data_IF_332465614827
#
_entry.id   IF_332465614827
#
_cell.length_a   1.000
_cell.length_b   1.000
_cell.length_c   1.000
_cell.angle_alpha   90.00
_cell.angle_beta   90.00
_cell.angle_gamma   90.00
#
_symmetry.space_group_name_H-M   'P 1'
#
loop_
_entity.id
_entity.type
_entity.pdbx_description
1 polymer ?
#
# COMPACT_ATOMS: atom_id res chain seq x y z
N UNK A 1 -15.80 -11.28 -0.90
CA UNK A 1 -15.24 -10.39 -0.50
C UNK A 1 -14.35 -10.05 -0.88
N UNK A 2 -14.15 -8.82 -1.58
CA UNK A 2 -13.10 -8.66 -2.82
C UNK A 2 -11.78 -8.03 -1.79
N UNK A 3 -10.95 -9.35 -1.76
CA UNK A 3 -9.49 -8.60 -1.58
C UNK A 3 -8.61 -7.84 -2.07
N UNK A 4 -8.63 -7.84 -3.43
CA UNK A 4 -7.88 -6.43 -3.83
C UNK A 4 -8.23 -5.21 -3.27
N UNK A 5 -9.46 -5.30 -3.48
CA UNK A 5 -9.99 -3.97 -2.16
C UNK A 5 -9.71 -3.97 -0.77
N UNK A 6 -9.11 -4.98 0.15
CA UNK A 6 -8.65 -4.72 0.53
C UNK A 6 -7.20 -4.43 1.18
N UNK A 7 -6.40 -4.93 0.02
CA UNK A 7 -5.57 -4.35 -0.08
C UNK A 7 -5.57 -2.81 -0.26
N UNK A 8 -6.44 -2.25 -0.83
CA UNK A 8 -6.11 -0.47 -1.32
C UNK A 8 -6.76 0.32 -0.18
N UNK A 9 -7.51 -1.10 0.55
CA UNK A 9 -7.88 0.17 1.59
C UNK A 9 -7.01 -0.43 2.77
N UNK A 10 -6.56 -1.30 2.99
CA UNK A 10 -6.14 -1.19 4.15
C UNK A 10 -4.35 -0.87 4.01
N UNK A 11 -4.04 -0.19 2.72
CA UNK A 11 -2.94 0.91 2.23
C UNK A 11 -3.37 2.48 2.81
N UNK A 12 -4.42 2.50 2.42
CA UNK A 12 -5.18 4.04 2.66
C UNK A 12 -5.25 4.32 4.02
N UNK A 13 -5.95 3.05 4.98
CA UNK A 13 -6.29 3.35 6.22
C UNK A 13 -5.06 3.63 6.92
N UNK A 14 -4.30 2.41 6.93
CA UNK A 14 -2.61 2.57 7.85
C UNK A 14 -1.84 3.98 7.00
N UNK A 15 -2.17 4.61 6.31
CA UNK A 15 -1.57 5.91 5.69
C UNK A 15 -1.83 6.99 6.74
N UNK A 16 -3.28 6.74 6.30
CA UNK A 16 -4.14 7.77 7.57
C UNK A 16 -3.86 7.73 8.76
N UNK A 17 -3.50 6.61 9.36
CA UNK A 17 -3.75 6.36 10.85
C UNK A 17 -2.19 6.92 11.24
N UNK A 18 -1.26 6.42 10.36
CA UNK A 18 -0.44 7.30 10.50
C UNK A 18 -0.21 8.78 10.34
N UNK A 19 -0.55 9.53 10.11
CA UNK A 19 -1.07 10.44 9.67
C UNK A 19 -0.13 11.24 8.70
N UNK A 20 0.04 10.13 7.37
CA UNK A 20 0.66 10.70 6.25
C UNK A 20 0.40 10.86 4.77
N UNK A 21 0.56 11.96 4.20
CA UNK A 21 0.07 12.59 3.01
C UNK A 21 1.06 11.47 2.14
N UNK A 22 -0.11 11.12 1.10
CA UNK A 22 0.50 10.35 0.02
C UNK A 22 1.89 11.06 -0.58
N UNK A 23 2.27 12.24 -1.03
CA UNK A 23 3.62 12.38 -1.01
C UNK A 23 4.12 12.07 0.02
N UNK A 24 4.22 12.02 1.21
CA UNK A 24 5.34 11.39 2.07
C UNK A 24 5.48 9.69 1.88
N UNK A 25 4.37 9.25 1.39
CA UNK A 25 4.59 7.75 1.51
C UNK A 25 5.08 7.15 0.27
N UNK A 26 5.42 8.21 -0.92
CA UNK A 26 5.86 7.80 -2.01
C UNK A 26 7.15 7.98 -1.49
N UNK A 27 7.55 9.15 -1.06
CA UNK A 27 9.06 9.70 -1.02
C UNK A 27 9.59 8.25 -0.16
N UNK A 28 8.88 8.00 0.74
CA UNK A 28 9.90 6.79 1.94
C UNK A 28 9.45 5.42 1.51
N UNK A 29 8.58 4.92 0.18
CA UNK A 29 8.68 3.92 -0.83
C UNK A 29 9.66 4.06 -1.96
N UNK A 30 9.87 5.03 -2.35
CA UNK A 30 10.98 5.49 -3.28
C UNK A 30 10.12 5.39 -5.16
N UNK A 31 8.87 6.14 -4.70
CA UNK A 31 8.11 6.09 -5.49
C UNK A 31 7.48 7.09 -5.86
N UNK A 32 6.73 7.67 -7.37
CA UNK A 32 6.16 8.84 -7.22
C UNK A 32 4.50 8.87 -6.43
N UNK A 33 3.99 9.66 -6.34
CA UNK A 33 2.51 9.95 -5.38
C UNK A 33 1.16 9.25 -6.59
N UNK A 34 1.64 9.07 -7.76
CA UNK A 34 1.01 8.88 -8.61
C UNK A 34 0.71 7.25 -8.26
N UNK A 35 1.95 6.51 -8.08
CA UNK A 35 1.72 5.24 -7.67
C UNK A 35 0.95 5.00 -6.53
N UNK A 36 1.00 5.50 -5.48
CA UNK A 36 0.20 5.49 -4.92
C UNK A 36 -1.05 5.54 -4.46
N UNK A 37 -1.76 6.82 -5.21
CA UNK A 37 -3.29 6.68 -5.63
C UNK A 37 -3.55 5.85 -6.55
N UNK A 38 -2.79 4.85 -7.28
CA UNK A 38 -3.01 3.67 -8.29
C UNK A 38 -3.38 2.84 -7.37
N UNK A 39 -2.35 2.67 -6.24
CA UNK A 39 -2.66 1.50 -5.07
C UNK A 39 -3.62 1.28 -4.14
N UNK A 40 -3.86 2.97 -4.00
CA UNK A 40 -5.19 3.05 -3.22
C UNK A 40 -6.27 3.15 -4.02
N UNK A 41 -6.46 3.55 -5.03
CA UNK A 41 -7.51 3.10 -5.60
C UNK A 41 -8.37 1.42 -5.93
N UNK A 42 -7.45 0.83 -5.72
CA UNK A 42 -7.22 -0.73 -5.84
C UNK A 42 -6.78 -0.65 -7.87
N UNK A 43 -7.08 0.38 -8.50
CA UNK A 43 -6.73 0.08 -10.17
C UNK A 43 -5.24 -0.65 -10.27
N UNK A 44 -4.15 -0.36 -9.73
CA UNK A 44 -2.57 -1.15 -9.98
C UNK A 44 -2.42 -1.66 -8.57
N UNK A 45 -1.80 -3.16 -8.72
CA UNK A 45 -1.29 -3.37 -7.32
C UNK A 45 0.25 -3.29 -7.03
N UNK A 46 0.86 -2.70 -6.35
CA UNK A 46 1.94 -3.09 -5.92
C UNK A 46 2.94 -4.12 -6.29
N UNK A 47 3.85 -4.45 -6.80
CA UNK A 47 4.82 -5.44 -7.14
C UNK A 47 5.24 -5.43 -5.98
N UNK A 48 5.86 -6.96 -5.01
CA UNK A 48 6.16 -7.90 -4.27
C UNK A 48 7.03 -6.48 -3.64
N UNK A 49 8.35 -5.87 -4.70
CA UNK A 49 8.92 -4.98 -3.46
C UNK A 49 8.52 -3.90 -3.46
N UNK A 50 7.66 -3.39 -4.06
CA UNK A 50 7.09 -1.92 -3.74
C UNK A 50 6.39 -2.38 -2.41
N UNK A 51 5.88 -3.24 -2.38
CA UNK A 51 4.59 -4.37 -1.02
C UNK A 51 5.28 -4.31 0.18
N UNK A 52 6.84 -4.47 -0.07
CA UNK A 52 7.44 -5.02 0.98
C UNK A 52 8.06 -3.60 1.67
N UNK A 53 8.26 -2.15 0.89
CA UNK A 53 8.53 -1.70 1.48
C UNK A 53 7.41 -0.58 1.77
N UNK A 54 6.32 -0.74 0.93
CA UNK A 54 5.15 -0.07 1.75
C UNK A 54 4.80 -0.68 2.92
N UNK A 55 5.17 -1.76 3.50
CA UNK A 55 4.60 -2.84 4.81
C UNK A 55 5.86 -2.16 5.81
N UNK A 56 6.91 -1.84 5.31
CA UNK A 56 7.78 -1.12 6.54
C UNK A 56 7.25 0.07 6.62
N UNK A 57 6.87 0.64 5.73
CA UNK A 57 6.69 2.42 6.24
C UNK A 57 5.61 2.82 6.54
N UNK A 58 4.12 1.60 6.59
CA UNK A 58 2.95 1.95 6.76
C UNK A 58 2.69 1.07 8.47
N UNK A 59 4.04 -0.15 8.49
CA UNK A 59 3.96 -0.96 9.75
C UNK A 59 3.27 -1.87 9.18
N UNK A 60 2.39 -1.89 8.19
CA UNK A 60 2.05 -3.25 8.04
C UNK A 60 2.35 -5.37 8.10
N UNK A 61 1.66 -5.89 8.45
CA UNK A 61 2.26 -7.34 8.47
C UNK A 61 2.75 -7.65 7.11
N UNK A 62 3.80 -7.68 6.84
CA UNK A 62 4.32 -8.31 5.27
C UNK A 62 3.45 -9.44 4.63
N UNK A 63 3.54 -10.79 5.71
CA UNK A 63 3.05 -12.22 5.13
C UNK A 63 1.75 -11.95 5.06
N UNK A 64 0.50 -11.33 5.87
CA UNK A 64 -0.89 -10.93 5.57
C UNK A 64 -0.94 -10.27 4.65
N UNK A 65 -0.21 -9.19 4.46
CA UNK A 65 -0.69 -8.16 3.34
C UNK A 65 -0.29 -8.40 2.21
N UNK A 66 1.01 -9.33 2.11
CA UNK A 66 1.41 -10.10 0.74
C UNK A 66 0.31 -11.36 0.12
N UNK A 67 -0.14 -11.93 1.03
CA UNK A 67 -1.36 -12.89 0.88
C UNK A 67 -2.75 -12.10 0.07
N UNK A 68 -2.74 -10.78 0.52
CA UNK A 68 -3.61 -10.20 -0.09
C UNK A 68 -4.17 -9.78 -1.77
N UNK A 69 -2.69 -9.61 -1.93
CA UNK A 69 -2.35 -9.69 -3.47
C UNK A 69 -2.51 -10.68 -4.49
N UNK A 70 -3.42 -11.67 -3.41
CA UNK A 70 -3.56 -12.63 -4.62
C UNK A 70 -3.04 -13.68 -5.34
N UNK A 71 -3.03 -14.35 -4.40
CA UNK A 71 -2.55 -15.49 -5.44
C UNK A 71 -3.67 -16.49 -4.84
#
# INVERSE_FOLDING_TARGET
MARTKSLSRQIRLARATRGMSVAQVAENVGVTPVSIYYWESGRVRPRDRNLSQLCKVLRLPVRETMALTGR
#
